data_IF_131658357631
#
_entry.id   IF_131658357631
#
_cell.length_a   1.000
_cell.length_b   1.000
_cell.length_c   1.000
_cell.angle_alpha   90.00
_cell.angle_beta   90.00
_cell.angle_gamma   90.00
#
_symmetry.space_group_name_H-M   'P 1'
#
loop_
_entity.id
_entity.type
_entity.pdbx_description
1 polymer ?
#
# COMPACT_ATOMS: atom_id res chain seq x y z
N UNK A 1 16.41 -3.18 47.85
CA UNK A 1 15.40 -3.89 48.53
C UNK A 1 14.39 -2.37 48.39
N UNK A 2 13.22 -2.59 48.01
CA UNK A 2 11.95 -2.07 48.08
C UNK A 2 12.37 -0.59 47.19
N UNK A 3 10.94 -0.14 46.79
CA UNK A 3 9.79 0.01 46.90
C UNK A 3 9.11 0.55 45.56
N UNK A 4 8.05 -0.10 45.19
CA UNK A 4 6.43 0.45 44.58
C UNK A 4 6.50 1.72 43.79
N UNK A 5 6.72 1.81 42.61
CA UNK A 5 6.09 2.90 42.00
C UNK A 5 4.41 2.16 41.39
N UNK A 6 3.75 3.09 41.65
CA UNK A 6 1.77 2.51 41.64
C UNK A 6 1.36 2.89 39.95
N UNK A 7 1.30 2.33 38.91
CA UNK A 7 0.67 2.22 38.24
C UNK A 7 -0.97 2.81 38.23
N UNK A 8 -0.69 4.22 38.05
CA UNK A 8 -2.02 5.05 38.23
C UNK A 8 -2.10 5.88 36.94
N UNK A 9 -3.55 6.01 35.63
CA UNK A 9 -3.61 6.49 34.93
C UNK A 9 -2.56 7.29 33.91
N UNK A 10 -2.62 6.30 33.11
CA UNK A 10 -2.35 7.12 31.67
C UNK A 10 -3.01 8.46 31.37
N UNK A 11 -1.73 9.25 31.45
CA UNK A 11 -1.78 10.44 31.20
C UNK A 11 -0.24 10.85 31.32
N UNK A 12 0.31 11.12 29.45
CA UNK A 12 1.48 11.71 29.15
C UNK A 12 1.53 12.89 29.66
N UNK A 13 1.94 13.78 30.38
CA UNK A 13 2.04 14.71 30.51
C UNK A 13 3.72 15.42 29.53
N UNK A 14 3.83 15.37 28.39
CA UNK A 14 4.75 15.99 28.00
C UNK A 14 5.16 17.13 28.42
N UNK A 15 6.09 17.42 29.64
CA UNK A 15 6.67 18.23 29.88
C UNK A 15 7.84 18.57 28.80
N UNK A 16 7.63 19.52 28.08
CA UNK A 16 8.58 20.57 26.85
C UNK A 16 9.59 21.04 27.36
N UNK A 17 10.50 20.35 27.62
CA UNK A 17 11.87 20.89 27.55
C UNK A 17 11.96 22.48 27.27
N UNK A 18 12.91 23.46 28.10
CA UNK A 18 12.77 24.83 27.68
C UNK A 18 13.97 24.78 26.30
N UNK A 19 13.24 24.88 24.97
CA UNK A 19 13.89 25.18 23.89
C UNK A 19 15.29 26.21 23.91
N UNK A 20 16.44 25.98 23.91
CA UNK A 20 17.52 26.96 24.06
C UNK A 20 17.88 27.65 22.77
N UNK A 21 17.28 29.05 23.12
CA UNK A 21 17.31 29.93 22.15
C UNK A 21 18.81 29.86 20.66
N UNK A 22 19.84 29.40 21.53
CA UNK A 22 21.17 29.77 20.32
C UNK A 22 21.43 28.60 19.30
N UNK A 23 20.46 27.75 18.82
CA UNK A 23 20.24 26.59 17.93
C UNK A 23 20.16 27.10 16.54
N UNK A 24 21.17 27.99 16.01
CA UNK A 24 21.27 28.58 14.59
C UNK A 24 20.22 27.55 13.93
N UNK A 25 19.47 28.14 13.25
CA UNK A 25 18.87 26.80 11.80
C UNK A 25 19.85 26.79 10.32
N UNK A 26 20.02 25.46 10.17
CA UNK A 26 20.94 25.12 9.04
C UNK A 26 19.94 25.61 8.04
N UNK A 27 20.54 27.12 7.17
CA UNK A 27 20.04 27.61 6.08
C UNK A 27 20.15 26.50 4.83
N UNK A 28 19.63 25.50 4.62
CA UNK A 28 19.59 24.84 3.55
C UNK A 28 18.27 24.26 3.15
N UNK A 29 17.68 25.68 2.27
CA UNK A 29 16.62 25.82 1.75
C UNK A 29 16.69 25.42 0.34
N UNK A 30 16.00 24.37 -0.25
CA UNK A 30 16.58 23.77 -1.22
C UNK A 30 15.73 24.72 -2.25
N UNK A 31 16.46 25.37 -3.35
CA UNK A 31 15.75 26.01 -4.58
C UNK A 31 14.37 25.80 -4.51
N UNK A 32 13.44 26.68 -5.30
CA UNK A 32 11.96 26.29 -5.47
C UNK A 32 12.10 25.44 -7.12
N UNK A 33 11.88 24.24 -6.94
CA UNK A 33 11.64 23.50 -8.33
C UNK A 33 10.78 24.21 -9.11
N UNK A 34 11.44 24.83 -9.94
CA UNK A 34 10.38 25.65 -11.06
C UNK A 34 9.49 24.34 -11.73
N UNK A 35 8.41 24.41 -11.27
CA UNK A 35 7.24 23.54 -12.19
C UNK A 35 7.35 24.02 -13.42
N UNK A 36 7.83 23.19 -14.18
CA UNK A 36 7.41 23.56 -15.50
C UNK A 36 6.25 22.53 -15.64
N UNK A 37 5.24 23.66 -15.87
CA UNK A 37 3.95 22.85 -16.13
C UNK A 37 3.70 22.98 -17.63
N UNK A 38 4.87 21.88 -18.20
CA UNK A 38 4.38 21.56 -19.67
C UNK A 38 2.88 21.56 -20.07
N UNK A 39 2.03 22.57 -20.21
CA UNK A 39 0.75 22.59 -20.89
C UNK A 39 0.74 21.79 -21.96
N UNK A 40 0.72 20.33 -21.45
CA UNK A 40 0.68 18.93 -22.52
C UNK A 40 -0.80 19.38 -22.83
N UNK A 41 -1.04 19.58 -24.09
CA UNK A 41 -2.26 19.48 -25.21
C UNK A 41 -3.46 18.27 -24.70
N UNK A 42 -4.77 17.92 -24.10
CA UNK A 42 -5.55 17.42 -24.07
C UNK A 42 -5.36 16.49 -25.18
N UNK A 43 -5.54 15.25 -24.48
CA UNK A 43 -5.41 14.16 -25.91
C UNK A 43 -6.90 14.28 -26.99
N UNK A 44 -6.64 13.74 -28.10
CA UNK A 44 -7.48 14.36 -29.14
C UNK A 44 -8.77 13.22 -28.17
N UNK A 45 -9.91 13.83 -28.70
CA UNK A 45 -11.40 13.02 -28.51
C UNK A 45 -11.04 11.13 -29.04
N UNK A 46 -10.93 10.15 -28.04
CA UNK A 46 -11.09 9.01 -28.41
C UNK A 46 -12.24 8.80 -29.65
N UNK A 47 -12.53 7.83 -30.29
CA UNK A 47 -13.37 7.77 -31.34
C UNK A 47 -14.12 6.86 -30.55
N UNK A 48 -15.36 6.66 -30.96
CA UNK A 48 -17.01 5.86 -29.58
C UNK A 48 -16.73 4.37 -29.71
N UNK A 49 -16.16 3.94 -30.81
CA UNK A 49 -15.39 2.61 -31.10
C UNK A 49 -14.37 2.03 -30.80
N UNK A 50 -13.41 2.82 -29.85
CA UNK A 50 -12.06 2.52 -29.37
C UNK A 50 -12.08 1.65 -27.70
N UNK A 51 -12.55 0.58 -27.95
CA UNK A 51 -12.90 0.03 -26.31
C UNK A 51 -10.94 -0.53 -26.11
N UNK A 52 -10.81 0.08 -24.82
CA UNK A 52 -9.47 -0.12 -24.21
C UNK A 52 -9.03 -1.27 -24.11
N UNK A 53 -8.09 -1.98 -24.58
CA UNK A 53 -7.65 -3.66 -24.67
C UNK A 53 -7.78 -3.49 -22.82
N UNK A 54 -8.20 -4.56 -22.30
CA UNK A 54 -8.15 -4.80 -20.66
C UNK A 54 -6.88 -4.93 -20.55
N UNK A 55 -6.16 -4.16 -19.01
CA UNK A 55 -5.10 -4.24 -18.88
C UNK A 55 -4.12 -5.75 -18.80
N UNK A 56 -3.15 -5.88 -19.06
CA UNK A 56 -2.61 -6.98 -18.81
C UNK A 56 -3.01 -7.38 -17.38
N UNK A 57 -3.04 -8.79 -17.66
CA UNK A 57 -3.51 -9.76 -15.95
C UNK A 57 -2.19 -9.45 -15.44
N UNK A 58 -1.88 -9.02 -14.95
CA UNK A 58 -0.58 -8.70 -14.00
C UNK A 58 -0.93 -8.93 -12.27
N UNK A 59 -0.23 -9.87 -12.16
CA UNK A 59 -0.69 -10.40 -10.06
C UNK A 59 0.39 -10.05 -9.87
N UNK A 60 0.80 -8.84 -8.97
CA UNK A 60 2.18 -8.77 -8.21
C UNK A 60 2.35 -9.52 -7.35
N UNK A 61 3.66 -9.32 -7.86
CA UNK A 61 4.66 -10.29 -7.09
C UNK A 61 4.47 -10.09 -5.28
N UNK A 62 4.46 -9.30 -5.14
CA UNK A 62 4.70 -9.01 -3.54
C UNK A 62 3.35 -9.57 -2.53
N UNK A 63 1.92 -9.69 -3.78
CA UNK A 63 0.75 -10.52 -3.15
C UNK A 63 0.72 -12.00 -2.89
N UNK A 64 1.66 -12.50 -4.55
CA UNK A 64 1.11 -13.62 -4.64
C UNK A 64 2.26 -14.37 -3.44
N UNK A 65 4.01 -13.28 -3.33
CA UNK A 65 4.46 -14.03 -2.38
C UNK A 65 4.00 -14.43 -0.89
N UNK A 66 2.80 -13.07 -0.63
CA UNK A 66 2.32 -13.70 0.40
C UNK A 66 1.86 -14.24 0.54
N UNK A 67 0.55 -14.96 -0.66
CA UNK A 67 -0.33 -16.00 -0.56
C UNK A 67 1.07 -17.56 -0.48
N UNK A 68 1.75 -17.29 -1.16
CA UNK A 68 2.85 -18.29 -0.96
C UNK A 68 3.37 -19.05 0.20
N UNK A 69 3.34 -17.77 1.54
CA UNK A 69 3.44 -17.95 2.88
C UNK A 69 1.96 -18.51 3.81
N UNK A 70 0.68 -18.44 3.19
CA UNK A 70 0.06 -19.72 3.46
C UNK A 70 0.12 -20.86 2.66
N UNK A 71 -0.18 -20.85 1.82
CA UNK A 71 -0.14 -22.20 0.82
C UNK A 71 1.39 -23.15 0.81
N UNK A 72 2.39 -22.51 1.38
CA UNK A 72 4.04 -23.07 1.33
C UNK A 72 4.02 -23.27 0.26
N UNK A 73 3.58 -23.17 -1.46
CA UNK A 73 3.53 -23.81 -2.84
C UNK A 73 2.96 -22.97 -3.33
N UNK A 74 3.73 -22.47 -4.76
CA UNK A 74 3.66 -21.52 -5.83
C UNK A 74 2.59 -21.63 -6.09
N UNK A 75 2.82 -23.27 -7.04
CA UNK A 75 1.74 -23.74 -7.93
C UNK A 75 -0.04 -23.48 -7.31
N UNK A 76 0.42 -23.82 -5.96
CA UNK A 76 -1.26 -23.09 -5.31
C UNK A 76 -1.58 -22.29 -5.15
N UNK A 77 -0.81 -21.18 -4.77
CA UNK A 77 -0.92 -19.80 -5.02
C UNK A 77 -1.94 -19.71 -6.13
N UNK A 78 -0.60 -19.84 -7.33
CA UNK A 78 -1.31 -19.42 -8.54
C UNK A 78 -2.44 -19.80 -9.17
N UNK A 79 -2.77 -20.98 -9.16
CA UNK A 79 -4.54 -21.88 -8.72
C UNK A 79 -5.36 -21.38 -7.75
N UNK A 80 -5.44 -20.92 -6.60
CA UNK A 80 -5.80 -20.46 -5.93
C UNK A 80 -6.39 -18.74 -6.52
N UNK A 81 -5.76 -17.54 -7.31
CA UNK A 81 -5.49 -16.62 -7.92
C UNK A 81 -6.23 -16.77 -9.38
N UNK A 82 -6.31 -17.95 -10.15
CA UNK A 82 -6.79 -18.19 -11.25
C UNK A 82 -7.90 -18.85 -10.83
N UNK A 83 -8.93 -19.68 -9.49
CA UNK A 83 -9.94 -19.95 -9.25
C UNK A 83 -10.63 -18.34 -9.12
N UNK A 84 -10.14 -17.81 -8.05
CA UNK A 84 -10.99 -15.81 -8.21
C UNK A 84 -11.17 -15.53 -9.35
N UNK A 85 -10.09 -16.05 -10.48
CA UNK A 85 -10.43 -15.37 -11.42
C UNK A 85 -11.30 -15.62 -12.49
N UNK A 86 -11.56 -17.00 -12.30
CA UNK A 86 -12.42 -17.91 -13.13
C UNK A 86 -14.13 -17.47 -12.60
N UNK A 87 -14.43 -17.14 -11.57
CA UNK A 87 -15.88 -16.53 -11.03
C UNK A 87 -15.34 -14.88 -10.87
N UNK A 88 -14.62 -14.33 -11.27
CA UNK A 88 -14.71 -12.86 -11.13
C UNK A 88 -14.16 -12.46 -12.57
N UNK A 89 -14.10 -12.48 -14.21
CA UNK A 89 -13.26 -12.00 -15.31
C UNK A 89 -13.39 -10.81 -15.62
N UNK A 90 -14.18 -9.83 -15.12
CA UNK A 90 -14.06 -8.45 -14.98
C UNK A 90 -13.28 -7.73 -13.84
N UNK A 91 -12.50 -8.48 -12.80
CA UNK A 91 -11.68 -7.95 -11.99
C UNK A 91 -10.16 -8.20 -12.74
N UNK A 92 -9.35 -7.13 -12.01
CA UNK A 92 -8.11 -7.05 -12.11
C UNK A 92 -6.95 -8.51 -11.66
N UNK A 93 -5.97 -8.38 -11.83
CA UNK A 93 -5.18 -9.49 -11.00
C UNK A 93 -4.81 -9.38 -9.83
N UNK A 94 -4.39 -8.51 -9.66
CA UNK A 94 -3.95 -7.46 -8.33
C UNK A 94 -5.37 -8.11 -7.31
N UNK A 95 -6.79 -7.84 -7.79
CA UNK A 95 -8.10 -7.67 -6.99
C UNK A 95 -8.09 -9.56 -6.91
N UNK A 96 -8.12 -10.06 -7.51
CA UNK A 96 -8.36 -11.81 -7.46
C UNK A 96 -7.27 -11.84 -6.32
N UNK A 97 -5.58 -11.52 -6.16
CA UNK A 97 -4.86 -11.80 -5.69
C UNK A 97 -5.29 -11.65 -4.13
N UNK A 98 -5.54 -9.98 -3.70
CA UNK A 98 -6.26 -9.62 -2.67
C UNK A 98 -7.01 -10.38 -2.03
N UNK A 99 -8.46 -10.76 -2.63
CA UNK A 99 -9.07 -11.69 -2.88
C UNK A 99 -9.31 -13.04 -1.86
N UNK A 100 -8.11 -13.53 -2.94
CA UNK A 100 -7.68 -14.64 -2.46
C UNK A 100 -6.83 -14.67 -1.07
N UNK A 101 -6.15 -13.72 -0.99
CA UNK A 101 -5.46 -13.63 0.27
C UNK A 101 -6.22 -13.30 1.63
N UNK A 102 -7.39 -12.63 1.37
CA UNK A 102 -8.28 -12.24 2.48
C UNK A 102 -9.00 -13.96 2.50
N UNK A 103 -9.45 -14.79 1.55
CA UNK A 103 -10.43 -16.03 2.10
C UNK A 103 -9.25 -16.71 2.72
N UNK A 104 -7.99 -16.68 2.65
CA UNK A 104 -7.34 -17.74 3.47
C UNK A 104 -7.16 -17.15 4.64
N UNK A 105 -6.93 -15.67 5.02
CA UNK A 105 -6.61 -15.30 6.51
C UNK A 105 -8.22 -15.31 6.70
N UNK A 106 -9.11 -15.30 6.82
CA UNK A 106 -10.59 -15.88 7.03
C UNK A 106 -10.88 -17.12 7.05
N UNK A 107 -10.22 -17.84 6.34
CA UNK A 107 -10.50 -19.59 6.81
C UNK A 107 -9.54 -19.71 7.89
N UNK A 108 -8.25 -19.54 8.65
CA UNK A 108 -7.67 -19.57 9.60
C UNK A 108 -8.16 -19.22 10.80
N UNK A 109 -9.07 -17.91 11.03
CA UNK A 109 -9.40 -17.75 11.71
C UNK A 109 -10.60 -17.89 12.67
#
# INVERSE_FOLDING_TARGET
>A
MGGKIVNAGGRFFYQKDPVDPSATPPSDVPPPIAAVAATVPPPPPRPVWYVEPPPPFEIPASLLYKIDRYTHERAGSERLVQAVRGKNPDKSGKWCAEKALWDLERDRK
#
